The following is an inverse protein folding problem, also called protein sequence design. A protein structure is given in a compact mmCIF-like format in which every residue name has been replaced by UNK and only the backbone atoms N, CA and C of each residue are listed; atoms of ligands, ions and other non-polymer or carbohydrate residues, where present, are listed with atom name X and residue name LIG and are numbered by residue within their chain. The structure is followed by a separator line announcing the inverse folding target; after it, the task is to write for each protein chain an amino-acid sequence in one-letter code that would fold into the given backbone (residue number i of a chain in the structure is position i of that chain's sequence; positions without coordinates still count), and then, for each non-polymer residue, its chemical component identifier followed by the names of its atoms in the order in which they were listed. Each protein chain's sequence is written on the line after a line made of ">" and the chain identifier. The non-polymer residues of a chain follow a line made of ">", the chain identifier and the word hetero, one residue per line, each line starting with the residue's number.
data_IF_690933162469
#
_entry.id   IF_690933162469
#
_cell.length_a   1.000
_cell.length_b   1.000
_cell.length_c   1.000
_cell.angle_alpha   90.00
_cell.angle_beta   90.00
_cell.angle_gamma   90.00
#
_symmetry.space_group_name_H-M   'P 1'
#
loop_
_entity.id
_entity.type
_entity.pdbx_description
1 polymer ?
#
# COMPACT_ATOMS: atom_id res chain seq x y z
N UNK A 1 7.71 -8.00 6.85
CA UNK A 1 7.69 -7.22 5.28
C UNK A 1 8.53 -7.90 4.62
N UNK A 2 9.73 -8.52 4.47
CA UNK A 2 10.88 -8.81 4.01
C UNK A 2 10.46 -9.84 2.59
N UNK A 3 10.81 -9.10 1.36
CA UNK A 3 10.89 -10.11 0.17
C UNK A 3 11.31 -11.20 0.63
N UNK A 4 11.16 -12.57 0.09
CA UNK A 4 11.12 -13.81 -0.08
C UNK A 4 11.30 -14.60 -1.93
N UNK A 5 11.69 -15.78 -1.94
CA UNK A 5 11.29 -16.57 -3.15
C UNK A 5 9.71 -16.66 -3.42
N UNK A 6 9.08 -16.76 -2.75
CA UNK A 6 7.76 -17.09 -2.65
C UNK A 6 7.18 -15.04 -3.57
N UNK A 7 7.84 -14.33 -3.24
CA UNK A 7 7.38 -12.83 -3.58
C UNK A 7 7.12 -13.17 -5.31
N UNK A 8 8.37 -13.78 -5.64
CA UNK A 8 8.64 -14.28 -7.12
C UNK A 8 7.87 -14.83 -7.67
N UNK A 9 7.45 -16.16 -7.02
CA UNK A 9 6.36 -17.20 -7.54
C UNK A 9 5.39 -16.68 -7.96
N UNK A 10 4.63 -15.55 -6.55
CA UNK A 10 3.23 -14.84 -6.40
C UNK A 10 3.11 -13.70 -8.01
N UNK A 11 4.27 -13.11 -7.59
CA UNK A 11 4.64 -11.81 -9.09
C UNK A 11 4.09 -12.74 -10.76
N UNK A 12 5.09 -13.56 -11.02
CA UNK A 12 4.87 -14.61 -12.13
C UNK A 12 3.40 -15.11 -12.44
N UNK A 13 2.82 -15.62 -11.27
CA UNK A 13 1.64 -16.14 -10.94
C UNK A 13 0.35 -15.48 -11.10
N UNK A 14 0.70 -13.92 -10.53
CA UNK A 14 -0.20 -12.80 -11.06
C UNK A 14 -0.15 -12.73 -12.13
N UNK A 15 0.67 -12.32 -13.21
CA UNK A 15 1.10 -12.31 -14.58
C UNK A 15 0.52 -13.41 -15.07
N UNK A 16 0.44 -14.65 -15.01
CA UNK A 16 -0.28 -15.77 -15.84
C UNK A 16 -2.05 -15.95 -15.70
N UNK A 17 -2.34 -15.62 -14.21
CA UNK A 17 -3.62 -15.03 -13.58
C UNK A 17 -4.22 -14.19 -14.95
N UNK A 18 -3.50 -12.69 -14.62
CA UNK A 18 -3.98 -11.87 -15.41
C UNK A 18 -4.21 -12.38 -17.17
N UNK A 19 -3.26 -13.19 -18.18
CA UNK A 19 -3.69 -13.23 -19.08
C UNK A 19 -4.72 -14.61 -19.19
N UNK A 20 -4.92 -15.05 -18.38
CA UNK A 20 -5.89 -16.39 -18.37
C UNK A 20 -5.59 -17.38 -18.58
N UNK A 21 -4.22 -17.75 -18.02
CA UNK A 21 -3.26 -19.06 -17.93
C UNK A 21 -2.77 -19.50 -16.78
N UNK A 22 -4.02 -19.41 -15.84
CA UNK A 22 -3.28 -19.82 -14.49
C UNK A 22 -4.04 -19.52 -13.16
N UNK A 23 -4.35 -20.17 -12.04
CA UNK A 23 -5.42 -19.42 -11.00
C UNK A 23 -4.68 -18.35 -10.40
N UNK A 24 -5.67 -17.20 -9.54
CA UNK A 24 -4.83 -16.30 -8.70
C UNK A 24 -4.29 -16.87 -7.47
N UNK A 25 -3.12 -16.63 -7.23
CA UNK A 25 -2.12 -16.80 -6.32
C UNK A 25 -2.77 -16.88 -5.20
N UNK A 26 -2.80 -17.64 -4.44
CA UNK A 26 -3.49 -17.93 -2.54
C UNK A 26 -2.35 -16.96 -2.32
N UNK A 27 -2.41 -15.65 -2.24
CA UNK A 27 -2.11 -14.64 -1.30
C UNK A 27 -2.01 -14.72 0.27
N UNK A 28 -1.12 -14.35 0.91
CA UNK A 28 -0.75 -14.39 2.06
C UNK A 28 -1.27 -12.55 3.26
N UNK A 29 -0.36 -12.55 4.29
CA UNK A 29 -0.69 -11.53 4.95
C UNK A 29 -0.32 -10.47 4.20
N UNK A 30 0.73 -10.45 3.48
CA UNK A 30 1.48 -9.44 2.95
C UNK A 30 1.48 -9.88 1.33
N UNK A 31 0.86 -9.28 0.46
CA UNK A 31 1.55 -9.55 -0.92
C UNK A 31 2.61 -8.80 -1.37
N UNK A 32 3.31 -9.52 -2.40
CA UNK A 32 4.74 -8.73 -2.89
C UNK A 32 4.27 -7.52 -3.30
N UNK A 33 3.18 -6.61 -3.45
CA UNK A 33 3.56 -5.33 -3.98
C UNK A 33 3.01 -4.50 -3.36
N UNK A 34 2.42 -4.71 -2.33
CA UNK A 34 1.94 -4.25 -0.58
C UNK A 34 3.61 -4.21 -0.47
N UNK A 35 4.28 -5.30 -0.06
CA UNK A 35 5.83 -5.08 0.49
C UNK A 35 6.45 -4.37 -0.56
N UNK A 36 6.24 -4.12 -1.96
CA UNK A 36 7.31 -3.59 -2.76
C UNK A 36 6.20 -1.63 -2.23
N UNK A 37 5.51 -1.55 -2.22
CA UNK A 37 4.61 -0.04 -1.84
C UNK A 37 5.47 0.39 -0.37
N UNK A 38 5.86 -0.58 0.54
CA UNK A 38 6.18 -0.39 1.77
C UNK A 38 7.88 -0.11 1.86
N UNK A 39 8.40 -0.57 1.22
CA UNK A 39 9.41 -0.10 1.13
C UNK A 39 9.80 0.70 0.00
N UNK A 40 9.00 1.03 -0.75
CA UNK A 40 9.22 2.33 -1.94
C UNK A 40 8.91 3.25 -0.99
N UNK A 41 7.95 3.64 -0.45
CA UNK A 41 8.09 4.96 0.38
C UNK A 41 8.95 5.16 1.82
N UNK A 42 9.92 3.93 1.93
CA UNK A 42 10.75 4.36 2.97
C UNK A 42 11.66 4.90 1.91
N UNK A 43 12.34 4.33 1.26
CA UNK A 43 13.15 4.51 0.09
C UNK A 43 13.08 5.73 -0.32
N UNK A 44 11.85 6.86 -0.65
CA UNK A 44 11.50 7.76 -1.37
C UNK A 44 11.34 8.64 -0.27
N UNK A 45 11.29 8.63 1.15
CA UNK A 45 11.62 9.54 1.84
C UNK A 45 12.98 9.78 2.19
N UNK A 46 13.73 8.30 2.56
CA UNK A 46 15.31 8.56 2.28
C UNK A 46 15.90 9.88 1.46
N UNK A 47 15.47 9.26 -0.07
CA UNK A 47 16.28 9.82 -0.89
C UNK A 47 15.23 11.48 -1.01
N UNK A 48 14.21 11.68 -1.65
CA UNK A 48 13.50 12.87 -1.29
C UNK A 48 13.82 13.64 0.12
N UNK A 49 13.94 13.27 1.00
CA UNK A 49 14.19 13.89 2.44
C UNK A 49 15.66 14.72 2.61
N UNK A 50 16.62 13.57 2.19
CA UNK A 50 18.33 13.68 2.08
C UNK A 50 18.34 15.08 0.85
N UNK A 51 17.82 15.01 -0.14
CA UNK A 51 18.09 15.74 -1.17
C UNK A 51 17.96 16.92 -0.82
N UNK A 52 16.42 17.12 -0.23
CA UNK A 52 15.50 18.29 0.30
C UNK A 52 16.14 19.19 1.11
N UNK A 53 17.00 18.19 1.97
CA UNK A 53 17.91 18.98 3.31
C UNK A 53 19.23 19.40 2.88
N UNK A 54 19.75 18.77 1.35
CA UNK A 54 20.93 19.68 0.90
C UNK A 54 20.59 20.88 0.03
N UNK A 55 19.60 20.77 0.12
CA UNK A 55 19.08 22.11 -0.98
C UNK A 55 17.68 22.80 -0.13
N UNK A 56 18.05 22.70 1.04
CA UNK A 56 17.23 24.04 2.33
C UNK A 56 18.75 24.49 2.23
N UNK A 57 19.95 23.86 2.93
CA UNK A 57 21.10 24.61 3.26
C UNK A 57 22.60 24.34 2.21
N UNK A 58 22.19 25.11 0.93
CA UNK A 58 22.85 24.60 0.12
C UNK A 58 24.42 25.17 0.15
N UNK A 59 24.78 26.56 1.05
CA UNK A 59 25.71 27.01 2.13
C UNK A 59 26.15 26.52 2.61
N UNK A 60 25.56 25.91 3.48
CA UNK A 60 26.03 25.05 4.70
C UNK A 60 26.78 23.61 4.27
N UNK A 61 26.11 22.80 3.38
CA UNK A 61 26.76 22.00 2.75
C UNK A 61 27.82 21.95 1.94
N UNK A 62 27.83 23.08 0.72
CA UNK A 62 29.05 23.60 0.20
C UNK A 62 29.75 24.04 1.02
N UNK A 63 29.85 24.39 2.43
CA UNK A 63 30.92 24.55 2.81
C UNK A 63 31.89 23.74 3.81
N UNK A 64 30.98 22.61 4.17
CA UNK A 64 31.37 21.07 4.80
C UNK A 64 32.24 20.27 3.52
N UNK A 65 32.25 21.06 2.18
CA UNK A 65 32.87 20.52 1.05
C UNK A 65 32.12 19.82 0.09
N UNK A 66 30.97 19.92 -0.24
CA UNK A 66 30.19 19.31 -1.46
C UNK A 66 30.27 20.16 -2.58
N UNK A 67 30.63 20.25 -3.62
CA UNK A 67 31.11 20.77 -4.56
C UNK A 67 29.86 21.47 -5.30
N UNK A 68 29.78 22.54 -5.49
CA UNK A 68 28.80 23.49 -5.93
C UNK A 68 27.73 23.12 -7.60
N UNK A 69 28.48 22.00 -8.20
CA UNK A 69 27.84 21.18 -9.03
C UNK A 69 27.15 19.57 -8.77
N UNK A 70 27.13 19.67 -7.23
CA UNK A 70 26.29 18.57 -6.59
C UNK A 70 25.26 19.39 -6.20
N UNK A 71 24.78 20.44 -6.23
CA UNK A 71 23.45 21.17 -5.61
C UNK A 71 22.79 20.73 -6.82
N UNK A 72 22.84 21.25 -8.26
CA UNK A 72 22.61 21.19 -9.60
C UNK A 72 22.05 19.31 -9.50
N UNK A 73 22.61 18.90 -9.38
CA UNK A 73 22.33 17.15 -8.98
C UNK A 73 21.54 17.16 -8.71
N UNK A 74 21.41 17.63 -7.07
CA UNK A 74 20.64 17.45 -6.11
C UNK A 74 19.28 18.10 -6.40
N UNK A 75 19.21 18.60 -7.16
CA UNK A 75 18.09 19.77 -7.95
C UNK A 75 17.46 18.86 -8.96
N UNK A 76 18.15 17.94 -9.34
CA UNK A 76 17.15 17.37 -10.35
C UNK A 76 16.90 15.75 -9.59
N UNK A 77 17.49 15.51 -9.14
CA UNK A 77 17.31 14.05 -8.47
C UNK A 77 15.79 14.29 -7.49
N UNK A 78 15.68 15.84 -6.80
CA UNK A 78 14.94 15.75 -6.23
C UNK A 78 13.65 16.19 -6.71
N UNK A 79 13.51 16.70 -7.56
CA UNK A 79 12.61 17.13 -8.85
C UNK A 79 11.86 15.69 -9.17
N UNK A 80 12.55 15.05 -9.63
CA UNK A 80 12.14 13.28 -10.62
C UNK A 80 11.71 12.94 -9.72
N UNK A 81 12.11 12.68 -8.41
CA UNK A 81 11.42 11.87 -7.45
C UNK A 81 10.11 12.71 -6.79
N UNK A 82 9.86 13.94 -6.36
CA UNK A 82 8.89 14.22 -6.13
C UNK A 82 8.02 14.16 -6.95
N UNK A 83 7.94 14.40 -8.71
CA UNK A 83 7.19 14.13 -10.00
C UNK A 83 6.56 12.32 -9.23
N UNK A 84 7.94 11.33 -9.36
CA UNK A 84 7.54 9.97 -9.18
C UNK A 84 7.08 9.29 -8.23
N UNK A 85 7.07 10.14 -6.78
CA UNK A 85 6.33 10.05 -5.57
C UNK A 85 4.74 10.46 -5.29
N UNK A 86 4.42 11.80 -6.34
CA UNK A 86 3.23 12.56 -6.79
C UNK A 86 2.57 11.78 -7.58
N UNK A 87 3.06 11.22 -8.63
CA UNK A 87 2.34 10.47 -9.32
C UNK A 87 1.51 9.03 -9.21
N UNK A 88 3.05 8.52 -8.13
CA UNK A 88 2.25 7.32 -7.35
C UNK A 88 1.67 7.48 -6.46
N UNK A 89 1.33 8.52 -5.66
CA UNK A 89 0.37 8.50 -4.98
C UNK A 89 -0.63 8.73 -5.14
N UNK A 90 -0.98 9.40 -6.40
CA UNK A 90 -2.73 10.04 -7.19
C UNK A 90 -2.98 8.98 -8.10
N UNK A 91 -1.94 8.19 -8.54
CA UNK A 91 -2.64 7.05 -9.23
C UNK A 91 -2.61 5.22 -8.55
N UNK A 92 -1.45 5.53 -7.54
CA UNK A 92 -1.40 3.58 -7.37
C UNK A 92 -2.49 3.59 -5.65
N UNK A 93 -1.70 4.71 -5.17
CA UNK A 93 -2.21 4.46 -3.58
C UNK A 93 -3.87 5.26 -3.58
N UNK A 94 -3.88 6.03 -4.11
CA UNK A 94 -5.47 6.40 -4.40
C UNK A 94 -6.77 5.75 -4.84
N UNK A 95 -5.91 4.98 -5.94
CA UNK A 95 -7.24 4.15 -6.63
C UNK A 95 -7.13 2.43 -5.59
N UNK A 96 -5.99 2.07 -5.15
CA UNK A 96 -6.19 0.52 -4.61
C UNK A 96 -6.37 1.07 -2.89
N UNK A 97 -6.58 2.19 -2.57
CA UNK A 97 -7.18 2.65 -1.16
C UNK A 97 -8.43 3.62 -0.94
N UNK A 98 -8.85 4.51 -2.10
CA UNK A 98 -9.76 5.21 -1.98
C UNK A 98 -11.08 5.13 -3.19
N UNK A 99 -10.29 5.33 -3.77
CA UNK A 99 -11.50 4.76 -5.35
C UNK A 99 -11.62 3.38 -5.42
N UNK A 100 -11.29 2.50 -4.59
CA UNK A 100 -11.92 1.10 -4.76
C UNK A 100 -13.39 0.80 -4.79
N UNK A 101 -14.09 0.24 -5.02
CA UNK A 101 -15.64 0.19 -5.76
C UNK A 101 -15.93 -0.37 -4.04
N UNK A 102 -15.32 -1.68 -3.62
CA UNK A 102 -15.83 -1.95 -2.42
C UNK A 102 -15.57 -1.00 -1.14
N UNK A 103 -14.60 -0.18 -0.82
CA UNK A 103 -13.92 0.94 -0.30
C UNK A 103 -14.10 2.23 -0.23
N UNK A 104 -14.87 2.80 -1.01
CA UNK A 104 -14.61 3.87 -1.63
C UNK A 104 -16.02 4.76 -0.23
N UNK A 105 -15.67 5.69 -0.03
CA UNK A 105 -14.26 6.76 -0.18
C UNK A 105 -12.88 6.34 0.27
N UNK A 106 -12.81 5.50 1.06
CA UNK A 106 -11.70 4.87 2.07
C UNK A 106 -11.52 3.69 1.88
N UNK A 107 -10.51 3.18 2.46
CA UNK A 107 -10.35 1.47 3.31
C UNK A 107 -10.39 2.07 4.90
N UNK A 108 -11.64 1.79 5.11
CA UNK A 108 -11.22 1.65 7.05
C UNK A 108 -10.47 1.08 7.80
N UNK A 109 -9.97 0.15 7.15
CA UNK A 109 -8.46 -0.71 7.62
C UNK A 109 -8.17 0.31 9.11
N UNK A 110 -7.96 1.07 8.11
CA UNK A 110 -6.60 2.44 8.58
C UNK A 110 -6.83 2.72 9.87
N UNK A 111 -8.41 2.82 10.24
CA UNK A 111 -8.38 3.49 11.69
C UNK A 111 -9.02 2.21 12.44
N UNK A 112 -9.88 0.99 11.94
CA UNK A 112 -9.86 0.24 12.86
C UNK A 112 -9.76 -1.08 12.98
N UNK A 113 -8.30 -1.18 11.91
CA UNK A 113 -7.64 -2.40 12.01
C UNK A 113 -8.55 -3.64 11.61
N UNK A 114 -9.83 -3.70 11.14
CA UNK A 114 -10.77 -4.72 11.13
C UNK A 114 -11.24 -5.25 9.65
N UNK A 115 -11.11 -6.34 9.03
CA UNK A 115 -11.83 -6.64 8.01
C UNK A 115 -12.79 -7.65 8.21
N UNK A 116 -13.98 -7.22 7.37
CA UNK A 116 -14.61 -8.47 7.15
C UNK A 116 -14.42 -9.90 6.83
N UNK A 117 -14.86 -11.01 7.51
CA UNK A 117 -14.26 -12.49 7.50
C UNK A 117 -14.11 -12.89 5.78
N UNK A 118 -15.47 -12.71 5.26
CA UNK A 118 -15.27 -12.85 3.83
C UNK A 118 -14.15 -12.01 2.69
N UNK A 119 -14.11 -11.15 2.74
CA UNK A 119 -13.12 -10.26 2.34
C UNK A 119 -11.90 -10.39 2.72
N UNK A 120 -11.61 -11.16 4.07
CA UNK A 120 -10.18 -11.33 4.64
C UNK A 120 -9.80 -12.80 3.65
N UNK A 121 -10.80 -14.01 3.55
CA UNK A 121 -10.65 -14.82 3.13
C UNK A 121 -10.27 -14.96 1.41
N UNK A 122 -10.98 -13.92 0.67
CA UNK A 122 -10.80 -13.59 -1.07
C UNK A 122 -9.63 -12.92 -0.64
N UNK A 123 -8.73 -12.35 0.16
CA UNK A 123 -8.10 -11.27 -0.07
C UNK A 123 -6.58 -11.80 0.51
N UNK A 124 -6.95 -12.76 1.65
CA UNK A 124 -5.73 -13.04 2.39
C UNK A 124 -6.09 -14.98 2.31
N UNK A 125 -6.18 -15.21 1.24
CA UNK A 125 -6.52 -16.94 1.59
C UNK A 125 -5.52 -17.81 2.15
N UNK A 126 -4.05 -17.77 1.75
CA UNK A 126 -3.12 -18.30 2.15
C UNK A 126 -3.55 -18.28 3.61
N UNK A 127 -3.15 -16.61 4.28
CA UNK A 127 -3.26 -16.53 5.67
C UNK A 127 -4.20 -16.62 6.28
N UNK A 128 -5.57 -16.36 6.10
CA UNK A 128 -6.95 -17.64 6.57
C UNK A 128 -6.86 -19.16 6.43
N UNK A 129 -5.94 -19.86 5.39
CA UNK A 129 -5.71 -20.95 5.92
C UNK A 129 -4.57 -21.54 7.05
N UNK A 130 -3.75 -20.86 7.23
CA UNK A 130 -2.90 -21.17 8.31
C UNK A 130 -3.69 -20.45 9.89
N UNK A 131 -4.60 -19.76 9.58
CA UNK A 131 -5.39 -19.09 11.27
C UNK A 131 -6.42 -20.60 11.03
N UNK A 132 -6.87 -21.13 10.21
CA UNK A 132 -7.75 -22.39 10.56
C UNK A 132 -7.10 -23.62 10.79
N UNK A 133 -6.02 -24.34 10.13
CA UNK A 133 -4.47 -24.86 10.83
C UNK A 133 -4.34 -25.06 12.16
N UNK A 134 -4.09 -23.45 11.97
CA UNK A 134 -3.42 -23.62 13.78
C UNK A 134 -4.34 -23.37 14.85
N UNK A 135 -5.67 -23.32 14.20
CA UNK A 135 -6.89 -23.35 15.12
C UNK A 135 -6.86 -21.66 16.17
N UNK A 136 -6.35 -20.99 15.29
CA UNK A 136 -6.16 -19.47 15.81
C UNK A 136 -7.26 -17.94 15.21
N UNK A 137 -8.01 -18.55 14.34
CA UNK A 137 -9.13 -17.64 13.76
C UNK A 137 -10.11 -17.03 14.77
N UNK A 138 -10.24 -17.79 15.85
CA UNK A 138 -11.47 -17.27 16.60
C UNK A 138 -10.96 -16.41 17.24
N UNK A 139 -9.86 -16.86 17.64
CA UNK A 139 -8.47 -15.56 18.42
C UNK A 139 -8.68 -13.95 17.95
N UNK A 140 -8.62 -13.93 16.60
CA UNK A 140 -8.77 -12.98 15.75
C UNK A 140 -9.99 -12.28 15.71
N UNK A 141 -11.31 -12.74 15.85
CA UNK A 141 -12.31 -11.83 16.22
C UNK A 141 -12.76 -10.82 16.98
N UNK A 142 -12.74 -9.72 16.50
CA UNK A 142 -13.24 -8.72 17.30
C UNK A 142 -14.92 -8.56 16.70
N UNK A 143 -15.25 -7.20 17.97
CA UNK A 143 -17.08 -6.51 17.93
C UNK A 143 -16.70 -6.43 16.31
N UNK A 144 -17.86 -5.46 15.86
CA UNK A 144 -17.75 -4.91 14.60
C UNK A 144 -17.17 -2.77 15.58
N UNK A 145 -16.28 -2.70 14.10
CA UNK A 145 -15.78 -1.09 15.00
C UNK A 145 -17.41 -0.27 14.94
N UNK A 146 -17.00 1.09 15.42
CA UNK A 146 -18.04 1.95 15.99
C UNK A 146 -18.36 2.01 14.31
N UNK A 147 -19.71 2.68 14.59
CA UNK A 147 -20.48 3.43 13.16
C UNK A 147 -19.72 4.87 12.97
N UNK A 148 -19.42 5.48 13.78
CA UNK A 148 -17.99 6.82 13.64
C UNK A 148 -17.29 5.97 12.45
N UNK A 149 -16.55 5.23 12.70
CA UNK A 149 -15.22 5.03 12.09
C UNK A 149 -15.81 4.01 11.16
N UNK A 150 -17.02 3.45 10.43
CA UNK A 150 -17.53 3.18 9.26
C UNK A 150 -17.63 4.36 7.91
N UNK A 151 -17.01 5.26 7.46
CA UNK A 151 -17.14 5.75 6.51
C UNK A 151 -18.11 5.83 5.13
N UNK A 152 -18.02 4.01 5.23
CA UNK A 152 -19.06 3.63 4.10
C UNK A 152 -20.17 4.03 4.38
N UNK A 153 -20.69 3.60 5.97
CA UNK A 153 -21.82 3.85 6.44
C UNK A 153 -22.26 5.67 6.37
N UNK A 154 -21.52 6.61 6.45
CA UNK A 154 -21.34 7.79 6.46
C UNK A 154 -21.64 8.53 5.56
N UNK A 155 -21.37 8.16 4.30
CA UNK A 155 -21.18 8.98 3.33
C UNK A 155 -21.84 8.19 1.81
N UNK A 156 -22.06 6.91 1.93
CA UNK A 156 -22.78 6.34 1.08
C UNK A 156 -24.16 5.70 1.73
N UNK A 157 -25.40 6.10 1.73
CA UNK A 157 -26.28 6.23 2.38
C UNK A 157 -27.10 4.53 1.73
N UNK A 158 -28.07 3.81 2.63
CA UNK A 158 -27.89 2.53 2.47
C UNK A 158 -29.23 2.14 0.90
N UNK A 159 -29.71 3.93 0.78
CA UNK A 159 -30.32 3.53 -0.61
C UNK A 159 -29.88 3.16 -1.88
N UNK A 160 -28.38 2.05 -1.99
CA UNK A 160 -28.18 1.65 -3.74
C UNK A 160 -28.18 0.47 -2.93
N UNK A 161 -29.07 0.09 -2.55
CA UNK A 161 -28.88 -1.64 -2.73
C UNK A 161 -30.98 -1.96 -3.44
N UNK A 162 -30.88 -1.93 -4.18
CA UNK A 162 -32.56 -2.15 -4.91
C UNK A 162 -31.86 -2.52 -6.23
N UNK A 163 -32.38 -3.70 -6.33
CA UNK A 163 -32.27 -4.33 -8.02
C UNK A 163 -31.56 -4.41 -8.53
N UNK A 164 -30.71 -5.58 -8.83
CA UNK A 164 -30.34 -6.32 -10.09
C UNK A 164 -29.68 -7.68 -9.67
#
# INVERSE_FOLDING_TARGET
>A
MVFNKRDWKEFIGTIKWFFGKGRRPSYGRWTYWEKFDYFAVFWGVAVIGSRGLILWFPEFFTFLGLPGWFINVTSIVHSDEALLATGFIFTIHFFNTHFRPDKFPMDNVIFTGRVPLEEFKKDRPREYQILIENNKLEARFAPPPPELLNLQNILVSPHYQLDL
#
